data_IF_209592490513
#
_entry.id   IF_209592490513
#
_cell.length_a   1.000
_cell.length_b   1.000
_cell.length_c   1.000
_cell.angle_alpha   90.00
_cell.angle_beta   90.00
_cell.angle_gamma   90.00
#
_symmetry.space_group_name_H-M   'P 1'
#
loop_
_entity.id
_entity.type
_entity.pdbx_description
1 polymer ?
#
# COMPACT_ATOMS: atom_id res chain seq x y z
N UNK A 1 -15.40 8.59 1.80
CA UNK A 1 -14.50 7.85 1.81
C UNK A 1 -13.72 8.28 0.69
N UNK A 2 -12.46 8.79 0.21
CA UNK A 2 -11.25 9.52 -0.80
C UNK A 2 -10.57 8.80 -1.35
N UNK A 3 -9.54 8.37 -0.65
CA UNK A 3 -8.24 7.09 -0.65
C UNK A 3 -8.71 5.79 -0.35
N UNK A 4 -8.47 4.92 -1.15
CA UNK A 4 -8.04 3.79 -0.70
C UNK A 4 -6.55 3.02 -0.47
N UNK A 5 -6.09 2.51 0.14
CA UNK A 5 -4.48 2.01 -0.15
C UNK A 5 -4.30 0.95 -0.42
N UNK A 6 -3.89 -0.01 -0.90
CA UNK A 6 -3.43 -1.19 -1.42
C UNK A 6 -1.96 -1.37 -1.25
N UNK A 7 -1.64 -2.23 -1.07
CA UNK A 7 -0.08 -3.05 -0.83
C UNK A 7 -0.19 -4.54 -1.23
N UNK A 8 0.87 -4.13 -2.44
CA UNK A 8 1.26 -5.73 -2.83
C UNK A 8 2.69 -6.39 -2.69
N UNK A 9 1.99 -7.73 -2.55
CA UNK A 9 3.43 -8.99 -2.79
C UNK A 9 4.04 -9.56 -3.65
N UNK A 10 4.98 -9.79 -4.14
CA UNK A 10 5.62 -10.66 -5.20
C UNK A 10 5.39 -11.88 -4.71
N UNK A 11 4.78 -12.23 -4.33
CA UNK A 11 4.92 -13.88 -3.97
C UNK A 11 4.41 -15.17 -5.26
N UNK A 12 5.04 -14.91 -6.18
CA UNK A 12 4.38 -15.95 -7.36
C UNK A 12 3.39 -15.75 -7.89
N UNK A 13 2.51 -16.73 -8.68
CA UNK A 13 1.88 -16.14 -9.79
C UNK A 13 -0.04 -15.84 -9.40
N UNK A 14 0.32 -15.67 -7.84
CA UNK A 14 -0.83 -14.58 -7.16
C UNK A 14 -0.43 -13.60 -6.74
N UNK A 15 -0.79 -12.20 -7.10
CA UNK A 15 -0.21 -11.18 -6.49
C UNK A 15 -1.31 -10.76 -5.48
N UNK A 16 -1.18 -10.77 -4.44
CA UNK A 16 -1.93 -10.94 -3.21
C UNK A 16 -1.77 -9.04 -2.86
N UNK A 17 -3.09 -8.58 -3.04
CA UNK A 17 -3.38 -7.29 -2.66
C UNK A 17 -3.81 -6.98 -1.19
N UNK A 18 -3.27 -6.38 -0.06
CA UNK A 18 -3.86 -6.41 0.66
C UNK A 18 -4.75 -4.72 0.85
N UNK A 19 -5.76 -4.69 1.00
CA UNK A 19 -6.68 -3.45 0.74
C UNK A 19 -6.90 -3.12 2.37
N UNK A 20 -6.53 -1.83 2.59
CA UNK A 20 -7.50 -1.12 3.98
C UNK A 20 -8.79 -0.05 3.59
N UNK A 21 -9.52 -0.20 4.54
CA UNK A 21 -10.89 0.60 4.62
C UNK A 21 -9.79 2.21 3.80
N UNK A 22 -11.33 2.81 2.94
CA UNK A 22 -11.17 4.10 2.14
C UNK A 22 -10.82 4.97 3.46
N UNK A 23 -9.81 6.19 3.23
CA UNK A 23 -9.55 6.80 4.11
C UNK A 23 -10.44 7.92 3.67
N UNK A 24 -10.72 8.96 4.46
CA UNK A 24 -11.74 10.70 3.98
C UNK A 24 -10.38 11.34 4.88
N UNK A 25 -9.36 11.69 3.97
CA UNK A 25 -8.01 12.24 4.36
C UNK A 25 -8.03 13.44 3.07
N UNK A 26 -6.70 14.12 3.54
CA UNK A 26 -5.92 15.11 2.53
C UNK A 26 -4.85 13.65 2.19
N UNK A 27 -4.39 13.64 0.72
CA UNK A 27 -3.48 12.75 0.23
C UNK A 27 -2.16 12.73 0.97
N UNK A 28 -1.76 13.99 1.36
CA UNK A 28 -0.71 14.07 2.17
C UNK A 28 -0.43 13.23 3.41
N UNK A 29 -1.58 12.82 4.18
CA UNK A 29 -2.36 12.06 5.57
C UNK A 29 -2.34 10.50 4.69
N UNK A 30 -2.68 10.16 3.95
CA UNK A 30 -3.30 9.15 3.25
C UNK A 30 -1.70 7.97 2.78
N UNK A 31 -1.02 9.12 2.60
CA UNK A 31 0.25 8.80 2.22
C UNK A 31 1.00 8.69 3.06
N UNK A 32 1.30 9.31 4.27
CA UNK A 32 1.82 8.55 5.34
C UNK A 32 1.30 7.28 6.28
N UNK A 33 -0.25 7.52 5.84
CA UNK A 33 -0.63 6.42 6.08
C UNK A 33 0.14 4.94 5.81
N UNK A 34 -0.25 4.68 4.60
CA UNK A 34 -0.07 3.81 3.21
C UNK A 34 1.75 3.24 3.74
N UNK A 35 2.60 4.87 3.82
CA UNK A 35 3.79 4.37 4.18
C UNK A 35 4.34 3.67 5.57
N UNK A 36 3.46 3.70 6.64
CA UNK A 36 3.57 3.42 8.04
C UNK A 36 3.17 1.89 7.99
N UNK A 37 1.40 2.05 7.28
CA UNK A 37 1.00 0.28 7.44
C UNK A 37 1.53 -0.59 6.02
N UNK A 38 2.07 -0.50 5.30
CA UNK A 38 2.64 -1.14 4.21
C UNK A 38 4.37 -1.62 4.60
N UNK A 39 4.94 -0.64 5.26
CA UNK A 39 5.73 -1.22 6.46
C UNK A 39 5.73 -2.27 7.18
N UNK A 40 4.64 -2.17 7.86
CA UNK A 40 4.19 -2.72 8.59
C UNK A 40 3.80 -4.40 7.93
N UNK A 41 3.14 -4.85 6.67
CA UNK A 41 2.63 -5.38 5.93
C UNK A 41 3.74 -5.99 5.12
N UNK A 42 4.89 -5.06 5.11
CA UNK A 42 6.44 -5.59 4.39
C UNK A 42 7.00 -6.42 5.72
N UNK A 43 7.30 -5.82 6.61
CA UNK A 43 7.26 -7.04 7.29
C UNK A 43 6.60 -8.55 8.20
N UNK A 44 5.44 -8.54 7.88
CA UNK A 44 4.41 -9.56 8.40
C UNK A 44 4.25 -10.39 7.10
N UNK A 45 4.56 -10.00 5.84
CA UNK A 45 3.55 -10.61 4.81
C UNK A 45 4.94 -10.04 3.35
N UNK A 46 5.77 -9.81 3.77
CA UNK A 46 6.64 -10.12 2.52
C UNK A 46 6.31 -8.78 1.48
N UNK A 47 5.22 -7.66 1.45
CA UNK A 47 4.60 -6.66 1.00
C UNK A 47 5.89 -5.82 -0.13
N UNK A 48 5.92 -5.91 -1.42
CA UNK A 48 7.31 -4.98 -2.13
C UNK A 48 6.75 -4.00 -2.66
N UNK A 49 5.40 -2.86 -2.15
CA UNK A 49 5.19 -1.53 -2.69
C UNK A 49 3.80 -1.37 -2.09
N UNK A 50 3.58 -0.11 -2.52
CA UNK A 50 1.88 -0.05 -2.59
C UNK A 50 1.45 1.12 -3.31
N UNK A 51 -0.22 1.26 -3.29
CA UNK A 51 -0.49 2.19 -4.41
C UNK A 51 -1.51 2.84 -3.78
N UNK A 52 -2.17 3.86 -3.80
CA UNK A 52 -3.34 5.03 -3.37
C UNK A 52 -4.04 5.15 -4.46
N UNK A 53 -5.54 4.80 -4.37
CA UNK A 53 -6.42 5.07 -5.18
C UNK A 53 -7.72 5.97 -5.00
N UNK A 54 -7.48 7.14 -5.83
CA UNK A 54 -8.84 8.23 -5.24
C UNK A 54 -10.06 7.52 -5.94
N UNK A 55 -11.02 7.08 -4.65
CA UNK A 55 -12.12 6.25 -5.20
C UNK A 55 -13.37 8.07 -5.59
N UNK A 56 -12.92 8.83 -5.62
CA UNK A 56 -13.38 10.15 -6.01
C UNK A 56 -13.28 10.49 -7.37
N UNK A 57 -12.35 9.57 -7.87
CA UNK A 57 -11.86 9.47 -9.31
C UNK A 57 -11.82 8.01 -10.25
N UNK A 58 -12.63 7.52 -10.09
CA UNK A 58 -13.32 6.42 -10.67
C UNK A 58 -11.93 5.22 -10.35
N UNK A 59 -11.51 5.15 -8.81
CA UNK A 59 -10.15 4.16 -7.91
C UNK A 59 -8.75 4.50 -9.32
N UNK A 60 -8.68 6.08 -9.57
CA UNK A 60 -7.51 6.05 -10.36
C UNK A 60 -6.42 5.99 -9.80
N UNK A 61 -5.00 5.42 -9.46
CA UNK A 61 -4.08 5.38 -9.12
C UNK A 61 -3.40 7.11 -8.53
N UNK A 62 -3.31 7.49 -7.91
CA UNK A 62 -2.97 9.04 -7.10
C UNK A 62 -1.68 8.78 -6.87
N UNK A 63 -0.86 7.48 -6.20
CA UNK A 63 0.31 7.35 -5.72
C UNK A 63 0.52 5.73 -5.90
N UNK A 64 2.17 5.19 -6.22
CA UNK A 64 2.46 3.96 -6.16
C UNK A 64 4.04 4.23 -6.12
N UNK A 65 4.25 3.54 -5.24
CA UNK A 65 5.50 2.83 -4.30
C UNK A 65 5.83 1.80 -4.33
N UNK A 66 7.35 1.42 -5.29
CA UNK A 66 8.11 0.27 -4.76
C UNK A 66 9.06 -0.19 -3.47
N UNK A 67 8.85 -0.66 -2.73
CA UNK A 67 9.97 -1.34 -2.34
C UNK A 67 10.82 -1.72 -2.73
N UNK A 68 12.28 -1.07 -3.24
CA UNK A 68 13.67 -1.59 -4.13
C UNK A 68 13.96 -2.60 -3.21
N UNK A 69 14.42 -2.57 -2.00
CA UNK A 69 15.07 -3.15 -1.09
C UNK A 69 14.20 -4.59 -0.32
N UNK A 70 14.60 -5.57 0.07
CA UNK A 70 13.87 -7.01 0.76
C UNK A 70 13.62 -6.40 2.11
N UNK A 71 12.62 -6.71 2.88
CA UNK A 71 12.61 -7.03 3.86
C UNK A 71 13.40 -7.21 4.84
N UNK A 72 13.83 -5.93 6.23
CA UNK A 72 14.73 -6.13 7.39
C UNK A 72 14.50 -7.89 7.59
N UNK A 73 15.33 -8.75 7.31
CA UNK A 73 15.16 -9.97 8.68
C UNK A 73 15.18 -9.45 9.74
N UNK A 74 13.91 -10.09 10.03
CA UNK A 74 14.04 -9.25 12.14
C UNK A 74 14.35 -11.00 12.43
N UNK A 75 15.80 -11.37 13.33
CA UNK A 75 16.39 -11.97 14.13
C UNK A 75 15.83 -12.34 15.06
#
# INVERSE_FOLDING_TARGET
MRYRIESRETTGENAICQVRDPLDVELATARLQAIIWSASVREDLGATGFQIRDLRHEGCIVTLEDFSEPPPTVH
#
